data_IF_545655468935
#
_entry.id   IF_545655468935
#
_cell.length_a   1.000
_cell.length_b   1.000
_cell.length_c   1.000
_cell.angle_alpha   90.00
_cell.angle_beta   90.00
_cell.angle_gamma   90.00
#
_symmetry.space_group_name_H-M   'P 1'
#
loop_
_entity.id
_entity.type
_entity.pdbx_description
1 polymer ?
#
# COMPACT_ATOMS: atom_id res chain seq x y z
N UNK A 1 -5.63 14.93 5.30
CA UNK A 1 -5.10 14.72 4.33
C UNK A 1 -5.42 13.70 3.76
N UNK A 2 -5.77 12.64 2.18
CA UNK A 2 -5.72 11.83 1.82
C UNK A 2 -4.68 11.09 1.50
N UNK A 3 -3.84 10.01 2.22
CA UNK A 3 -2.68 9.29 1.96
C UNK A 3 -2.16 9.03 0.75
N UNK A 4 -1.18 8.89 0.35
CA UNK A 4 -0.75 8.38 -1.13
C UNK A 4 -1.36 7.06 -1.65
N UNK A 5 -1.30 6.36 -0.45
CA UNK A 5 -1.26 5.05 -0.57
C UNK A 5 -3.84 4.82 -1.04
N UNK A 6 -3.97 5.56 -0.19
CA UNK A 6 -5.29 6.10 -0.65
C UNK A 6 -6.06 6.47 -1.98
N UNK A 7 -5.05 6.81 -2.04
CA UNK A 7 -5.43 7.89 -3.65
C UNK A 7 -4.94 6.48 -4.86
N UNK A 8 -3.78 5.75 -4.36
CA UNK A 8 -3.17 4.46 -5.38
C UNK A 8 -4.19 3.59 -5.42
N UNK A 9 -4.98 3.38 -3.85
CA UNK A 9 -5.90 2.06 -4.11
C UNK A 9 -7.80 2.83 -4.91
N UNK A 10 -7.37 4.04 -5.31
CA UNK A 10 -8.96 4.47 -5.54
C UNK A 10 -8.27 3.99 -7.20
N UNK A 11 -7.10 4.29 -7.41
CA UNK A 11 -6.76 4.57 -9.12
C UNK A 11 -6.36 3.10 -9.70
N UNK A 12 -6.23 1.92 -8.29
CA UNK A 12 -6.46 0.74 -8.97
C UNK A 12 -7.77 0.34 -9.20
N UNK A 13 -9.18 0.56 -8.15
CA UNK A 13 -10.07 0.35 -8.42
C UNK A 13 -10.60 0.56 -9.68
N UNK A 14 -10.12 1.91 -10.10
CA UNK A 14 -10.80 2.76 -11.66
C UNK A 14 -10.04 1.72 -12.47
N UNK A 15 -9.13 1.49 -12.63
CA UNK A 15 -8.34 0.19 -13.56
C UNK A 15 -9.55 -0.85 -14.05
N UNK A 16 -10.41 -1.02 -13.30
CA UNK A 16 -11.26 -1.99 -13.79
C UNK A 16 -12.69 -1.10 -14.26
N UNK A 17 -12.22 -1.33 -16.11
CA UNK A 17 -13.46 -0.59 -16.69
C UNK A 17 -13.64 0.77 -16.84
N UNK A 18 -13.09 1.95 -15.76
CA UNK A 18 -13.32 3.09 -15.84
C UNK A 18 -12.05 4.10 -16.40
N UNK A 19 -10.80 3.17 -16.50
CA UNK A 19 -9.82 3.71 -16.50
C UNK A 19 -8.78 2.71 -17.53
N UNK A 20 -7.82 3.15 -17.92
CA UNK A 20 -6.78 2.00 -19.05
C UNK A 20 -6.31 1.03 -17.74
N UNK A 21 -6.46 -0.27 -17.61
CA UNK A 21 -5.66 -0.82 -16.75
C UNK A 21 -4.29 -1.16 -16.81
N UNK A 22 -3.78 -1.26 -17.94
CA UNK A 22 -2.50 -1.43 -18.22
C UNK A 22 -1.82 -0.13 -17.65
N UNK A 23 -2.00 1.26 -17.79
CA UNK A 23 -1.10 2.59 -17.64
C UNK A 23 -1.56 2.31 -15.85
N UNK A 24 -3.01 2.44 -15.46
CA UNK A 24 -3.02 1.35 -13.86
C UNK A 24 -1.82 0.84 -13.69
N UNK A 25 -1.46 -0.07 -13.61
CA UNK A 25 -1.12 -1.69 -13.34
C UNK A 25 0.55 -1.19 -13.68
N UNK A 26 0.78 -0.10 -14.57
CA UNK A 26 1.89 0.61 -14.62
C UNK A 26 2.63 1.81 -13.65
N UNK A 27 1.82 2.01 -13.08
CA UNK A 27 1.98 3.62 -12.69
C UNK A 27 1.78 3.05 -11.23
N UNK A 28 0.97 1.24 -10.65
CA UNK A 28 1.20 1.16 -9.18
C UNK A 28 2.47 0.18 -9.10
N UNK A 29 3.00 -0.64 -10.51
CA UNK A 29 4.27 -1.00 -10.60
C UNK A 29 5.68 -0.47 -10.20
N UNK A 30 5.60 1.11 -10.44
CA UNK A 30 6.26 1.88 -10.46
C UNK A 30 6.11 2.80 -8.78
N UNK A 31 5.56 3.00 -8.59
CA UNK A 31 5.11 3.75 -7.32
C UNK A 31 5.06 2.39 -6.09
N UNK A 32 5.10 1.20 -6.20
CA UNK A 32 5.11 0.71 -5.29
C UNK A 32 6.06 -0.08 -4.27
N UNK A 33 7.27 0.38 -4.76
CA UNK A 33 8.78 0.10 -4.35
C UNK A 33 9.21 1.32 -3.60
N UNK A 34 8.37 2.58 -4.01
CA UNK A 34 8.93 3.64 -3.13
C UNK A 34 8.15 4.12 -1.51
N UNK A 35 7.27 2.82 -1.59
CA UNK A 35 6.21 2.84 0.23
C UNK A 35 7.70 2.10 0.64
N UNK A 36 8.49 0.71 0.54
CA UNK A 36 9.17 0.58 1.55
C UNK A 36 9.61 2.00 2.39
N UNK A 37 9.88 1.56 3.72
CA UNK A 37 10.65 2.48 4.36
C UNK A 37 9.94 3.69 5.30
N UNK A 38 8.29 3.66 4.36
CA UNK A 38 7.74 5.15 4.80
C UNK A 38 6.37 4.53 5.82
N UNK A 39 6.68 5.76 6.82
CA UNK A 39 5.50 5.61 7.84
C UNK A 39 4.23 5.58 7.41
N UNK A 40 3.34 5.20 8.02
CA UNK A 40 1.72 4.71 8.05
C UNK A 40 0.75 5.01 9.19
N UNK A 41 -0.45 5.62 9.43
CA UNK A 41 -0.72 5.02 10.32
C UNK A 41 -1.92 4.01 9.90
N UNK A 42 -1.84 2.81 10.71
CA UNK A 42 -3.07 1.78 10.69
C UNK A 42 -4.21 2.28 10.96
N UNK A 43 -5.60 1.52 11.09
CA UNK A 43 -6.79 2.03 11.10
C UNK A 43 -7.22 1.90 12.54
N UNK A 44 -6.27 1.42 13.24
CA UNK A 44 -6.32 1.33 15.00
C UNK A 44 -5.82 2.30 15.68
N UNK A 45 -5.41 3.09 14.82
CA UNK A 45 -4.33 4.29 15.71
C UNK A 45 -2.77 3.96 15.29
N UNK A 46 -2.84 3.11 15.40
CA UNK A 46 -1.27 2.66 15.57
C UNK A 46 -0.08 3.24 14.09
N UNK A 47 1.02 3.75 14.50
CA UNK A 47 2.25 4.11 13.56
C UNK A 47 2.99 2.72 13.23
N UNK A 48 2.99 2.52 11.98
CA UNK A 48 4.32 1.97 11.89
C UNK A 48 4.81 2.13 10.90
N UNK A 49 6.33 1.65 10.23
CA UNK A 49 6.75 1.44 8.77
C UNK A 49 6.75 -0.03 7.95
N UNK A 50 6.25 0.38 6.91
CA UNK A 50 6.45 -0.05 5.80
C UNK A 50 7.71 -1.22 5.60
N UNK A 51 7.83 -2.35 5.45
CA UNK A 51 9.30 -3.38 5.30
C UNK A 51 8.72 -3.99 4.31
N UNK A 52 7.46 -3.85 3.72
CA UNK A 52 7.92 -5.28 2.68
C UNK A 52 6.26 -4.99 1.81
N UNK A 53 6.52 -5.10 0.61
CA UNK A 53 5.25 -4.96 -0.13
C UNK A 53 4.60 -6.55 -0.44
N UNK A 54 3.57 -6.60 -0.11
CA UNK A 54 3.09 -7.63 -0.71
C UNK A 54 2.49 -7.94 -2.25
N UNK A 55 3.21 -8.74 -2.83
CA UNK A 55 2.70 -9.07 -3.99
C UNK A 55 1.85 -9.55 -4.73
N UNK A 56 0.71 -10.18 -4.14
CA UNK A 56 -0.41 -10.88 -3.81
C UNK A 56 -1.36 -9.75 -3.64
N UNK A 57 -1.51 -9.48 -2.74
CA UNK A 57 -1.97 -7.67 -2.42
C UNK A 57 -1.19 -6.27 -2.43
N UNK A 58 -1.03 -5.74 -3.02
CA UNK A 58 -0.21 -4.54 -3.13
C UNK A 58 -0.54 -3.70 -1.70
N UNK A 59 -2.08 -3.44 -1.77
CA UNK A 59 -2.71 -2.50 -0.56
C UNK A 59 -2.54 -3.54 0.52
N UNK A 60 -2.17 -4.64 1.16
CA UNK A 60 -1.56 -5.07 2.57
C UNK A 60 -0.31 -5.45 2.43
N UNK A 61 0.51 -4.69 2.91
CA UNK A 61 2.11 -4.60 2.91
C UNK A 61 2.12 -4.97 4.36
N UNK A 62 3.71 -6.00 4.57
CA UNK A 62 3.75 -5.80 6.17
C UNK A 62 4.53 -4.47 7.02
N UNK A 63 3.83 -4.41 7.90
CA UNK A 63 4.02 -3.31 8.83
C UNK A 63 5.23 -3.50 9.85
N UNK A 64 6.03 -3.11 10.37
CA UNK A 64 6.54 -3.02 11.52
C UNK A 64 5.93 -2.01 12.49
N UNK A 65 5.81 -2.32 13.27
CA UNK A 65 5.03 -1.53 14.98
C UNK A 65 5.71 -0.59 15.59
N UNK A 66 6.45 -1.97 15.91
CA UNK A 66 7.89 -1.97 17.09
C UNK A 66 8.87 -2.61 16.79
N UNK A 67 9.75 -2.89 17.22
CA UNK A 67 11.11 -3.73 17.19
C UNK A 67 10.68 -4.88 17.10
N UNK A 68 9.70 -5.68 17.60
CA UNK A 68 9.76 -6.60 17.92
C UNK A 68 8.04 -7.68 16.96
N UNK A 69 7.63 -6.48 17.09
CA UNK A 69 5.85 -6.53 16.49
C UNK A 69 5.63 -6.91 15.08
N UNK A 70 5.20 -6.98 13.77
CA UNK A 70 5.08 -6.77 12.74
C UNK A 70 3.32 -7.18 12.37
N UNK A 71 3.11 -6.19 11.88
CA UNK A 71 1.46 -6.66 11.10
C UNK A 71 1.20 -6.88 10.52
N UNK A 72 1.11 -8.14 9.58
CA UNK A 72 0.69 -8.35 8.28
C UNK A 72 -0.64 -8.07 7.94
N UNK A 73 -0.46 -7.24 7.27
CA UNK A 73 -2.04 -6.53 6.86
C UNK A 73 -3.24 -7.43 6.10
N UNK A 74 -2.79 -8.89 5.34
CA UNK A 74 -2.91 -10.00 4.34
C UNK A 74 -3.98 -10.65 5.67
N UNK A 75 -3.86 -10.47 6.77
CA UNK A 75 -4.31 -11.24 7.31
C UNK A 75 -5.51 -10.88 8.35
#
# INVERSE_FOLDING_TARGET
KQGLITVLRKVHELGFGKLNGNAVQALIGHLLPNFVGKSVQLSNGEQGTIIMNNPLDIFKPLVKVDETTFRDLSK
#
